data_IF_176549437946
#
_entry.id   IF_176549437946
#
_cell.length_a   1.000
_cell.length_b   1.000
_cell.length_c   1.000
_cell.angle_alpha   90.00
_cell.angle_beta   90.00
_cell.angle_gamma   90.00
#
_symmetry.space_group_name_H-M   'P 1'
#
loop_
_entity.id
_entity.type
_entity.pdbx_description
1 polymer ?
#
# COMPACT_ATOMS: atom_id res chain seq x y z
N UNK A 1 -0.50 0.57 4.35
CA UNK A 1 -0.52 1.78 3.53
C UNK A 1 -0.20 2.81 4.10
N UNK A 2 1.08 3.26 3.30
CA UNK A 2 1.74 4.72 3.95
C UNK A 2 1.66 5.55 2.86
N UNK A 3 1.61 6.66 2.62
CA UNK A 3 1.74 8.07 2.21
C UNK A 3 3.09 8.96 2.81
N UNK A 4 3.34 10.13 2.51
CA UNK A 4 4.65 10.30 2.46
C UNK A 4 5.03 12.09 1.41
N UNK A 5 5.45 12.96 1.72
CA UNK A 5 5.85 14.32 1.33
C UNK A 5 7.11 14.67 1.67
N UNK A 6 8.04 15.28 0.84
CA UNK A 6 9.34 15.84 1.36
C UNK A 6 9.21 16.74 2.02
N UNK A 7 8.07 17.61 2.50
CA UNK A 7 7.78 18.86 2.75
C UNK A 7 5.81 18.64 3.44
N UNK A 8 5.50 20.21 4.01
CA UNK A 8 3.89 20.04 4.21
C UNK A 8 3.57 21.10 3.91
N UNK A 9 3.33 21.67 2.53
CA UNK A 9 3.13 20.82 1.63
C UNK A 9 4.69 20.33 0.96
N UNK A 10 4.77 19.40 0.11
CA UNK A 10 5.81 19.47 -1.06
C UNK A 10 5.61 18.19 -1.75
N UNK A 11 6.25 17.62 -2.89
CA UNK A 11 6.12 16.59 -3.90
C UNK A 11 6.37 15.42 -2.64
N UNK A 12 5.58 14.75 -3.15
CA UNK A 12 5.38 13.32 -1.82
C UNK A 12 5.17 12.01 -3.26
N UNK A 13 4.48 10.87 -2.51
CA UNK A 13 3.84 9.46 -2.68
C UNK A 13 3.18 9.06 -2.07
N UNK A 14 2.92 7.71 -2.33
CA UNK A 14 2.46 6.78 -1.27
C UNK A 14 2.66 5.28 -1.87
N UNK A 15 2.62 4.37 -1.07
CA UNK A 15 2.94 3.08 -1.22
C UNK A 15 1.86 1.62 -0.20
N UNK A 16 1.82 1.01 -0.93
CA UNK A 16 1.30 0.06 -0.08
C UNK A 16 1.68 -1.22 -0.15
N UNK A 17 1.33 -2.60 0.44
CA UNK A 17 1.69 -3.87 1.00
C UNK A 17 1.25 -4.89 0.99
N UNK A 18 0.95 -5.99 1.07
CA UNK A 18 0.12 -6.81 1.04
C UNK A 18 0.90 -7.74 1.71
N UNK A 19 1.05 -7.95 2.83
CA UNK A 19 1.89 -8.76 3.14
C UNK A 19 1.26 -9.97 3.88
N UNK A 20 1.61 -11.52 3.83
CA UNK A 20 1.24 -12.92 4.59
C UNK A 20 1.96 -12.84 5.54
N UNK A 21 1.65 -13.17 6.88
CA UNK A 21 1.96 -13.30 7.96
C UNK A 21 2.20 -14.94 7.75
N UNK A 22 3.29 -15.65 8.48
CA UNK A 22 3.48 -16.54 8.64
C UNK A 22 2.81 -17.47 9.60
N UNK A 23 3.19 -18.46 10.81
CA UNK A 23 2.44 -18.94 11.96
C UNK A 23 3.25 -18.38 13.34
N UNK A 24 4.70 -17.74 12.69
CA UNK A 24 5.63 -16.70 13.66
C UNK A 24 5.33 -15.46 13.24
N UNK A 25 5.93 -14.56 14.06
CA UNK A 25 6.44 -13.10 14.01
C UNK A 25 7.51 -12.88 12.51
N UNK A 26 8.34 -13.82 12.91
CA UNK A 26 9.80 -14.17 12.18
C UNK A 26 9.47 -14.72 10.75
N UNK A 27 8.47 -14.86 10.03
CA UNK A 27 7.88 -15.41 8.71
C UNK A 27 6.84 -14.67 8.18
N UNK A 28 7.32 -13.36 7.39
CA UNK A 28 6.60 -12.48 6.56
C UNK A 28 6.50 -12.63 4.92
N UNK A 29 5.92 -13.08 4.42
CA UNK A 29 5.95 -12.94 3.06
C UNK A 29 5.24 -12.11 2.11
N UNK A 30 6.19 -10.82 1.57
CA UNK A 30 5.65 -9.77 0.90
C UNK A 30 4.44 -10.49 -0.43
N UNK A 31 3.55 -10.76 -0.70
CA UNK A 31 3.13 -11.17 -1.44
C UNK A 31 2.67 -9.87 -3.12
N UNK A 32 2.73 -8.87 -2.54
CA UNK A 32 2.28 -7.77 -3.37
C UNK A 32 2.99 -6.47 -3.08
N UNK A 33 3.45 -5.32 -3.87
CA UNK A 33 4.05 -4.05 -3.22
C UNK A 33 3.87 -3.27 -4.38
N UNK A 34 3.60 -2.18 -3.97
CA UNK A 34 3.12 -0.99 -5.02
C UNK A 34 3.39 0.43 -4.50
N UNK A 35 4.21 1.67 -5.77
CA UNK A 35 4.68 2.44 -5.11
C UNK A 35 3.87 3.39 -6.53
N UNK A 36 3.38 5.14 -5.64
CA UNK A 36 2.75 5.27 -6.49
C UNK A 36 3.61 7.04 -6.19
N UNK A 37 4.43 7.93 -7.33
CA UNK A 37 4.64 9.25 -6.88
C UNK A 37 3.76 10.09 -7.19
N UNK A 38 3.48 11.49 -6.26
CA UNK A 38 2.36 12.14 -6.70
C UNK A 38 3.31 13.64 -6.55
N UNK A 39 3.43 13.82 -8.02
CA UNK A 39 4.52 15.02 -8.32
C UNK A 39 4.45 16.29 -8.02
N UNK A 40 2.73 16.25 -7.74
CA UNK A 40 2.35 17.83 -6.92
C UNK A 40 2.91 18.50 -5.95
N UNK A 41 3.97 19.64 -5.64
CA UNK A 41 4.39 20.72 -5.08
C UNK A 41 3.51 20.96 -3.72
N UNK A 42 2.52 20.74 -4.09
CA UNK A 42 1.48 21.33 -2.93
C UNK A 42 0.64 19.45 -1.98
N UNK A 43 1.56 18.75 -2.39
CA UNK A 43 1.10 17.64 -1.67
C UNK A 43 1.60 17.40 -0.49
N UNK A 44 0.22 17.34 0.29
CA UNK A 44 0.64 16.94 2.27
C UNK A 44 0.85 15.92 2.33
N UNK A 45 1.35 15.64 3.65
CA UNK A 45 1.47 14.10 3.94
C UNK A 45 -0.25 13.21 4.01
N UNK A 46 -0.70 14.22 4.97
CA UNK A 46 -2.28 13.35 4.80
C UNK A 46 -2.98 13.45 3.42
N UNK A 47 -2.71 14.01 2.75
CA UNK A 47 -2.72 13.85 1.26
C UNK A 47 -2.46 12.88 0.55
N UNK A 48 -1.35 12.50 0.79
CA UNK A 48 -0.17 11.52 0.06
C UNK A 48 -0.78 9.94 0.57
N UNK A 49 -1.34 10.25 2.17
CA UNK A 49 -1.77 9.02 2.77
C UNK A 49 -3.34 8.97 2.38
N UNK A 50 -3.78 9.56 2.36
CA UNK A 50 -5.53 9.56 1.48
C UNK A 50 -5.37 8.84 0.28
N UNK A 51 -4.77 9.58 -0.40
CA UNK A 51 -4.35 8.90 -2.15
C UNK A 51 -4.17 7.74 -2.34
N UNK A 52 -3.05 6.76 -1.10
CA UNK A 52 -2.54 5.86 -0.85
C UNK A 52 -3.64 4.65 -0.48
N UNK A 53 -4.67 5.09 0.49
CA UNK A 53 -5.77 4.51 0.79
C UNK A 53 -6.85 4.32 -0.29
N UNK A 54 -7.31 5.79 -1.12
CA UNK A 54 -8.14 5.46 -1.85
C UNK A 54 -7.95 4.65 -3.32
N UNK A 55 -6.62 5.04 -3.43
CA UNK A 55 -6.41 4.39 -4.63
C UNK A 55 -5.89 2.62 -4.89
N UNK A 56 -5.10 2.14 -3.50
CA UNK A 56 -5.28 1.14 -3.44
C UNK A 56 -5.55 0.24 -2.89
N UNK A 57 -6.55 0.76 -2.02
CA UNK A 57 -7.40 -0.42 -1.20
C UNK A 57 -8.45 -1.58 -2.22
N UNK A 58 -9.19 -1.12 -3.20
CA UNK A 58 -9.51 -1.78 -4.27
C UNK A 58 -8.51 -2.86 -4.82
N UNK A 59 -7.26 -2.29 -4.68
CA UNK A 59 -6.69 -3.42 -5.41
C UNK A 59 -5.99 -4.51 -4.59
N UNK A 60 -5.71 -4.09 -3.45
CA UNK A 60 -5.62 -4.77 -2.26
C UNK A 60 -6.78 -6.26 -2.07
N UNK A 61 -8.29 -5.35 -2.03
CA UNK A 61 -9.19 -6.07 -2.09
C UNK A 61 -9.22 -7.28 -2.72
N UNK A 62 -8.99 -6.73 -4.42
CA UNK A 62 -9.28 -7.80 -5.72
C UNK A 62 -7.92 -8.64 -5.35
N UNK A 63 -6.68 -8.40 -4.96
CA UNK A 63 -5.55 -9.20 -4.12
C UNK A 63 -6.08 -10.65 -3.76
N UNK A 64 -6.61 -10.16 -2.74
CA UNK A 64 -6.91 -11.28 -1.07
C UNK A 64 -8.45 -12.12 -1.94
N UNK A 65 -9.05 -11.74 -2.61
CA UNK A 65 -9.94 -12.28 -3.42
C UNK A 65 -9.10 -13.91 -4.29
N UNK A 66 -8.42 -13.27 -5.05
CA UNK A 66 -7.71 -14.14 -5.61
C UNK A 66 -6.69 -15.23 -5.13
N UNK A 67 -6.14 -14.81 -4.07
CA UNK A 67 -5.07 -15.44 -2.99
C UNK A 67 -5.56 -16.53 -1.90
N UNK A 68 -7.24 -16.28 -1.85
CA UNK A 68 -7.96 -17.06 -0.89
C UNK A 68 -8.37 -18.61 -1.53
N UNK A 69 -8.75 -18.42 -2.86
CA UNK A 69 -8.90 -19.73 -3.92
C UNK A 69 -7.50 -20.62 -3.94
N UNK A 70 -6.57 -20.33 -3.56
CA UNK A 70 -5.45 -21.50 -3.94
C UNK A 70 -4.63 -22.04 -2.80
N UNK A 71 -5.23 -21.56 -1.35
CA UNK A 71 -4.64 -22.27 -0.43
C UNK A 71 -5.99 -23.01 0.37
N UNK A 72 -6.51 -23.67 -0.16
CA UNK A 72 -7.22 -25.20 0.10
C UNK A 72 -7.31 -26.16 -0.43
N UNK A 73 -6.49 -26.71 -0.94
CA UNK A 73 -5.97 -28.21 -1.11
C UNK A 73 -4.67 -28.62 -1.13
#
# INVERSE_FOLDING_TARGET
FYGGSRGNPDRGGSGAAVVRLGATLATIHACWLVSISHASPTTTNNLAEHYGLRTKWPQCTSLKMNGIASSFT
#
